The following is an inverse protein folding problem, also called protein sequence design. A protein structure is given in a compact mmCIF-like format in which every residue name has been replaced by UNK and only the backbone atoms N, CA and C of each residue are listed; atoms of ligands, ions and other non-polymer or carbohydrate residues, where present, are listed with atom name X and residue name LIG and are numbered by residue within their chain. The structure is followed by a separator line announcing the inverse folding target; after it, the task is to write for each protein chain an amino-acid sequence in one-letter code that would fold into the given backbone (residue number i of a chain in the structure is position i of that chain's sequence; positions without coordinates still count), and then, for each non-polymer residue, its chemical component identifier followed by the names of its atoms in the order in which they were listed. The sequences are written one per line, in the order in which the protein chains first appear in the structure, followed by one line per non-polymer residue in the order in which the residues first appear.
data_IF_580448400463
#
_entry.id   IF_580448400463
#
_cell.length_a   1.000
_cell.length_b   1.000
_cell.length_c   1.000
_cell.angle_alpha   90.00
_cell.angle_beta   90.00
_cell.angle_gamma   90.00
#
_symmetry.space_group_name_H-M   'P 1'
#
loop_
_entity.id
_entity.type
_entity.pdbx_description
1 polymer ?
#
# COMPACT_ATOMS: atom_id res chain seq x y z
N UNK A 1 -9.86 -13.21 5.88
CA UNK A 1 -9.54 -12.28 4.45
C UNK A 1 -8.14 -12.55 4.37
N UNK A 2 -7.43 -12.95 3.45
CA UNK A 2 -6.28 -13.28 3.19
C UNK A 2 -5.75 -12.57 2.14
N UNK A 3 -4.47 -12.00 2.12
CA UNK A 3 -3.30 -11.18 1.39
C UNK A 3 -3.05 -12.02 0.29
N UNK A 4 -3.61 -11.33 -0.93
CA UNK A 4 -2.47 -11.72 -2.50
C UNK A 4 -1.98 -10.68 -3.02
N UNK A 5 -0.78 -11.56 -3.63
CA UNK A 5 0.11 -10.85 -3.87
C UNK A 5 -0.67 -10.05 -5.56
N UNK A 6 -0.66 -8.90 -5.72
CA UNK A 6 -1.54 -8.71 -6.93
C UNK A 6 -0.49 -7.41 -7.85
N UNK A 7 -0.78 -7.48 -8.70
CA UNK A 7 0.02 -6.99 -9.71
C UNK A 7 -0.12 -5.15 -9.34
N UNK A 8 0.26 -4.05 -9.49
CA UNK A 8 0.13 -2.92 -9.55
C UNK A 8 -0.49 -2.36 -10.69
N UNK A 9 -0.39 -3.03 -11.89
CA UNK A 9 -1.13 -2.57 -13.03
C UNK A 9 -2.66 -2.54 -12.96
N UNK A 10 -3.16 -3.97 -12.22
CA UNK A 10 -4.63 -4.43 -12.11
C UNK A 10 -5.07 -3.62 -10.77
N UNK A 11 -4.66 -2.28 -10.12
CA UNK A 11 -5.31 -1.49 -8.87
C UNK A 11 -5.69 -0.20 -9.85
N UNK A 12 -6.57 0.48 -9.52
CA UNK A 12 -6.95 1.73 -9.64
C UNK A 12 -5.61 2.82 -9.47
N UNK A 13 -5.59 3.89 -10.59
CA UNK A 13 -5.03 5.15 -10.34
C UNK A 13 -5.97 5.81 -9.49
N UNK A 14 -5.11 5.94 -7.94
CA UNK A 14 -5.75 6.24 -7.07
C UNK A 14 -5.90 8.24 -7.21
N UNK A 15 -6.61 8.58 -7.08
CA UNK A 15 -6.78 10.04 -7.22
C UNK A 15 -5.89 10.77 -5.96
N UNK A 16 -5.38 12.09 -6.13
CA UNK A 16 -4.52 12.57 -5.39
C UNK A 16 -5.30 12.68 -4.10
N UNK A 17 -4.93 12.31 -3.01
CA UNK A 17 -5.58 12.42 -1.53
C UNK A 17 -5.18 13.31 -0.58
N UNK A 18 -6.19 13.38 0.45
CA UNK A 18 -5.93 14.42 1.88
C UNK A 18 -4.13 13.88 2.40
N UNK A 19 -4.01 15.41 2.93
CA UNK A 19 -2.94 15.05 3.88
C UNK A 19 -2.75 14.02 4.79
N UNK A 20 -1.95 12.83 4.91
CA UNK A 20 -1.99 11.85 5.85
C UNK A 20 -1.10 12.19 6.86
N UNK A 21 -1.17 13.03 7.70
CA UNK A 21 -0.54 13.36 9.30
C UNK A 21 -0.03 12.29 10.08
N UNK A 22 0.98 12.53 10.87
CA UNK A 22 1.61 11.66 11.97
C UNK A 22 0.41 11.35 12.61
N UNK A 23 0.71 10.02 13.47
CA UNK A 23 -0.32 9.64 14.87
C UNK A 23 -0.58 11.13 15.22
N UNK A 24 0.75 11.50 15.30
CA UNK A 24 0.68 13.26 16.20
C UNK A 24 -0.22 14.36 15.85
N UNK A 25 -0.70 14.04 14.85
CA UNK A 25 -0.73 15.62 13.84
C UNK A 25 0.30 16.19 13.41
N UNK A 26 1.25 15.78 13.45
CA UNK A 26 1.72 16.95 12.32
C UNK A 26 1.97 16.63 10.80
N UNK A 27 1.96 17.47 10.11
CA UNK A 27 1.83 17.37 8.61
C UNK A 27 2.88 16.23 8.26
N UNK A 28 2.79 15.01 7.28
CA UNK A 28 3.51 14.38 6.42
C UNK A 28 4.29 14.98 5.60
N UNK A 29 5.83 14.71 5.16
CA UNK A 29 6.55 14.99 3.84
C UNK A 29 6.21 14.58 2.42
N UNK A 30 5.18 13.64 2.69
CA UNK A 30 4.29 12.83 1.13
C UNK A 30 4.57 13.81 0.06
N UNK A 31 5.21 13.66 -0.98
CA UNK A 31 5.51 14.44 -2.53
C UNK A 31 3.62 14.14 -3.08
N UNK A 32 3.14 13.16 -2.84
CA UNK A 32 2.12 13.01 -3.41
C UNK A 32 0.63 13.60 -2.30
N UNK A 33 0.53 14.12 -1.82
CA UNK A 33 0.02 15.15 -0.97
C UNK A 33 -0.90 15.90 -1.73
N UNK A 34 -1.96 15.89 -1.80
CA UNK A 34 -3.22 16.79 -2.79
C UNK A 34 -2.73 18.24 -2.27
N UNK A 35 -2.18 18.92 -1.57
CA UNK A 35 -2.13 20.10 -1.16
C UNK A 35 -0.68 20.33 -1.73
N UNK A 36 0.14 19.30 -2.25
CA UNK A 36 1.82 19.38 -2.60
C UNK A 36 1.63 19.28 -4.49
N UNK A 37 0.85 18.52 -4.50
CA UNK A 37 0.49 18.50 -5.96
C UNK A 37 -0.34 19.30 -6.94
N UNK A 38 -1.37 20.10 -6.34
CA UNK A 38 -2.07 21.29 -5.97
C UNK A 38 -1.09 22.81 -6.21
N UNK A 39 0.02 22.78 -5.62
CA UNK A 39 0.34 23.62 -5.96
C UNK A 39 1.36 23.74 -7.25
N UNK A 40 1.79 22.31 -7.32
CA UNK A 40 2.36 22.01 -9.10
C UNK A 40 1.41 22.38 -10.32
N UNK A 41 0.64 21.66 -9.95
CA UNK A 41 -0.32 21.83 -11.25
C UNK A 41 -1.53 22.63 -11.57
N UNK A 42 -1.63 23.36 -10.46
CA UNK A 42 -2.59 24.54 -10.66
C UNK A 42 -4.12 24.26 -10.55
N UNK A 43 -4.17 22.86 -10.91
CA UNK A 43 -5.59 22.39 -10.66
C UNK A 43 -5.63 20.73 -10.54
N UNK A 44 -6.68 19.96 -10.18
CA UNK A 44 -6.92 18.77 -9.72
C UNK A 44 -6.89 17.92 -11.01
N UNK A 45 -5.42 16.90 -10.40
CA UNK A 45 -4.80 16.27 -11.84
C UNK A 45 -6.40 15.21 -11.79
N UNK A 46 -7.27 14.87 -13.63
CA UNK A 46 -7.37 14.06 -13.56
C UNK A 46 -6.82 12.74 -14.10
N UNK A 47 -7.57 11.41 -14.20
CA UNK A 47 -6.64 10.19 -14.17
C UNK A 47 -5.40 10.11 -15.12
N UNK A 48 -5.11 11.11 -16.45
CA UNK A 48 -3.73 11.18 -17.33
C UNK A 48 -2.91 11.94 -16.20
N UNK A 49 -3.09 12.95 -15.59
CA UNK A 49 -2.34 13.68 -14.75
C UNK A 49 -1.88 13.03 -13.78
N UNK A 50 -2.61 12.13 -13.08
CA UNK A 50 -1.94 11.05 -12.14
C UNK A 50 -0.93 10.04 -12.76
N UNK A 51 -0.89 9.58 -14.13
CA UNK A 51 -0.08 8.78 -14.30
C UNK A 51 1.40 9.52 -15.08
N UNK A 52 0.80 10.57 -15.26
CA UNK A 52 2.16 11.63 -15.37
C UNK A 52 2.87 11.84 -14.39
N UNK A 53 2.58 11.83 -12.96
CA UNK A 53 2.72 12.17 -12.00
C UNK A 53 3.37 11.06 -11.26
N UNK A 54 3.26 9.61 -11.77
CA UNK A 54 3.69 8.35 -11.20
C UNK A 54 4.69 8.18 -11.91
N UNK A 55 5.39 8.62 -13.03
CA UNK A 55 6.02 8.49 -13.63
C UNK A 55 7.36 9.66 -13.52
N UNK A 56 7.05 10.41 -13.35
CA UNK A 56 7.60 11.80 -12.94
C UNK A 56 8.80 11.14 -11.98
N UNK A 57 10.31 11.15 -11.70
CA UNK A 57 11.55 11.05 -11.73
C UNK A 57 11.91 12.24 -10.66
N UNK A 58 11.45 13.32 -10.44
CA UNK A 58 11.51 14.34 -9.36
C UNK A 58 10.91 13.80 -8.54
N UNK A 59 9.62 13.01 -8.48
CA UNK A 59 8.53 12.36 -7.49
C UNK A 59 9.02 11.24 -6.93
N UNK A 60 9.48 10.58 -7.64
CA UNK A 60 10.07 9.08 -7.40
C UNK A 60 11.20 9.28 -6.22
N UNK A 61 12.41 10.23 -6.27
CA UNK A 61 13.46 11.15 -5.65
C UNK A 61 12.36 11.42 -4.35
N UNK A 62 12.00 11.99 -4.32
CA UNK A 62 11.47 12.75 -2.94
C UNK A 62 10.90 11.51 -2.13
N UNK A 63 10.03 11.00 -3.03
CA UNK A 63 9.78 9.77 -2.25
C UNK A 63 10.24 8.69 -1.10
N UNK A 64 11.81 8.96 -1.73
CA UNK A 64 13.02 8.60 -0.70
C UNK A 64 13.17 8.66 0.50
N UNK A 65 12.41 10.48 0.80
CA UNK A 65 12.83 10.65 1.85
C UNK A 65 11.55 10.93 2.78
N UNK A 66 10.36 10.76 2.19
CA UNK A 66 8.83 10.27 2.90
C UNK A 66 8.82 9.36 4.29
N UNK A 67 8.39 10.40 5.33
CA UNK A 67 8.63 9.94 6.72
C UNK A 67 7.39 9.44 7.19
N UNK A 68 6.32 8.68 6.19
CA UNK A 68 5.27 7.91 6.32
C UNK A 68 5.54 6.73 5.71
N UNK A 69 5.98 6.60 3.76
CA UNK A 69 6.16 5.66 3.26
C UNK A 69 7.40 5.31 3.19
N UNK A 70 8.28 5.80 3.09
CA UNK A 70 9.63 5.67 2.67
C UNK A 70 9.98 3.36 3.21
N UNK A 71 11.32 3.52 1.74
CA UNK A 71 11.66 1.65 2.27
C UNK A 71 11.49 0.85 0.92
N UNK A 72 12.67 -0.04 1.10
CA UNK A 72 13.24 -0.04 0.21
C UNK A 72 12.28 -1.39 -0.55
N UNK A 73 11.69 -1.80 -1.02
CA UNK A 73 10.36 -2.45 -1.40
C UNK A 73 11.12 -3.74 -2.13
N UNK A 74 12.32 -3.92 -2.59
CA UNK A 74 13.15 -4.94 -2.80
C UNK A 74 13.62 -5.79 -1.38
N UNK A 75 13.77 -5.31 -0.50
CA UNK A 75 14.18 -5.31 0.76
C UNK A 75 12.50 -6.04 1.95
N UNK A 76 11.85 -5.41 1.74
CA UNK A 76 9.96 -5.16 1.85
C UNK A 76 9.48 -6.84 1.50
N UNK A 77 8.92 -6.26 0.29
CA UNK A 77 8.36 -7.59 -0.38
C UNK A 77 8.77 -9.37 -0.22
N UNK A 78 9.68 -10.23 -0.23
CA UNK A 78 10.50 -10.79 0.30
C UNK A 78 9.88 -11.00 1.82
N UNK A 79 10.53 -10.02 2.56
CA UNK A 79 10.41 -10.12 3.85
C UNK A 79 8.52 -10.08 4.34
N UNK A 80 7.76 -9.60 4.16
CA UNK A 80 6.36 -9.73 4.04
C UNK A 80 5.86 -10.96 3.60
N UNK A 81 6.39 -11.35 2.54
CA UNK A 81 5.57 -12.49 1.68
C UNK A 81 6.22 -13.42 2.67
N UNK A 82 7.78 -13.85 3.68
CA UNK A 82 8.03 -14.74 4.37
C UNK A 82 7.56 -14.84 5.77
N UNK A 83 7.04 -13.58 5.88
CA UNK A 83 6.25 -13.75 7.27
C UNK A 83 4.88 -14.48 7.23
N UNK A 84 4.20 -13.73 6.21
CA UNK A 84 2.91 -14.20 5.54
C UNK A 84 2.57 -16.00 5.38
N UNK A 85 3.29 -16.41 4.66
CA UNK A 85 3.53 -17.76 4.17
C UNK A 85 3.10 -18.28 5.00
N UNK A 86 3.67 -18.82 6.49
CA UNK A 86 3.17 -19.70 7.41
C UNK A 86 1.79 -19.99 7.88
N UNK A 87 0.78 -18.49 7.33
CA UNK A 87 -0.65 -18.55 8.28
C UNK A 87 -1.49 -18.91 7.03
N UNK A 88 -2.44 -20.10 7.60
CA UNK A 88 -3.47 -20.40 6.86
C UNK A 88 -4.63 -19.10 5.92
N UNK A 89 -5.09 -19.28 5.23
CA UNK A 89 -5.22 -18.74 4.71
C UNK A 89 -7.16 -17.97 5.55
N UNK A 90 -7.15 -18.97 6.54
CA UNK A 90 -8.82 -18.59 7.38
C UNK A 90 -7.85 -18.21 8.93
N UNK A 91 -6.68 -17.93 8.73
CA UNK A 91 -5.84 -17.41 9.65
C UNK A 91 -6.59 -15.60 10.51
N UNK A 92 -6.59 -15.55 11.51
CA UNK A 92 -7.45 -13.82 11.88
C UNK A 92 -6.48 -13.13 11.94
N UNK A 93 -7.02 -12.04 10.68
CA UNK A 93 -6.54 -10.87 10.74
C UNK A 93 -5.85 -9.72 12.31
N UNK A 94 -6.35 -10.21 13.15
CA UNK A 94 -5.80 -9.57 14.29
C UNK A 94 -4.16 -10.10 15.11
N UNK A 95 -4.61 -11.44 14.63
CA UNK A 95 -3.36 -12.37 15.22
C UNK A 95 -1.94 -12.28 13.83
N UNK A 96 -2.75 -12.21 12.95
CA UNK A 96 -1.65 -11.39 11.73
C UNK A 96 -0.63 -10.21 12.32
N UNK A 97 -1.78 -9.59 12.90
CA UNK A 97 -1.62 -7.96 12.55
C UNK A 97 -0.41 -7.59 14.52
N UNK A 98 -0.94 -8.87 15.45
CA UNK A 98 -0.26 -8.93 16.23
C UNK A 98 1.36 -9.32 16.38
N UNK A 99 1.54 -10.21 15.65
CA UNK A 99 2.71 -11.32 15.63
C UNK A 99 3.71 -10.59 14.61
N UNK A 100 3.33 -9.56 13.50
CA UNK A 100 4.21 -9.15 12.82
C UNK A 100 5.05 -8.20 13.71
N UNK A 101 4.82 -7.39 15.35
CA UNK A 101 5.17 -6.63 15.90
C UNK A 101 6.34 -6.91 16.27
N UNK A 102 6.12 -8.52 16.39
CA UNK A 102 7.42 -9.49 17.16
C UNK A 102 8.12 -10.05 16.04
N UNK A 103 7.70 -10.56 15.27
CA UNK A 103 8.56 -11.42 13.97
C UNK A 103 9.65 -10.79 13.51
N UNK A 104 10.83 -11.54 13.71
CA UNK A 104 12.11 -11.28 13.10
C UNK A 104 12.50 -10.87 11.68
N UNK A 105 11.59 -11.57 11.28
CA UNK A 105 11.58 -10.99 9.61
C UNK A 105 11.23 -9.54 9.49
N UNK A 106 10.91 -9.00 10.06
CA UNK A 106 9.92 -7.57 10.00
C UNK A 106 10.51 -6.81 11.03
N UNK A 107 10.47 -6.89 12.22
CA UNK A 107 11.77 -6.17 13.72
C UNK A 107 12.97 -6.38 12.57
N UNK A 108 13.70 -6.83 12.15
CA UNK A 108 14.90 -7.25 11.77
C UNK A 108 15.30 -5.84 10.77
N UNK A 109 13.89 -5.60 10.12
CA UNK A 109 14.06 -4.42 8.65
C UNK A 109 15.10 -3.51 8.92
N UNK A 110 15.61 -2.48 8.21
CA UNK A 110 15.72 -0.92 8.45
C UNK A 110 14.95 -0.18 9.10
N UNK A 111 14.91 0.75 9.65
CA UNK A 111 13.78 1.49 9.98
C UNK A 111 12.81 2.23 8.99
N UNK A 112 13.22 2.44 8.00
CA UNK A 112 12.35 3.04 6.97
C UNK A 112 11.28 1.74 6.64
N UNK A 113 12.29 0.43 6.15
CA UNK A 113 12.00 -1.06 5.26
C UNK A 113 11.06 -1.38 6.39
N UNK A 114 11.21 -0.89 8.05
CA UNK A 114 9.97 -2.12 8.59
C UNK A 114 8.64 -0.76 8.63
N UNK A 115 8.78 0.01 8.73
CA UNK A 115 8.11 1.28 8.79
C UNK A 115 7.36 0.95 7.64
N UNK A 116 7.39 0.45 5.89
CA UNK A 116 6.92 0.04 5.08
C UNK A 116 6.03 -1.15 5.52
N UNK A 117 6.89 -2.06 5.84
CA UNK A 117 6.36 -3.33 6.07
C UNK A 117 5.24 -3.66 6.69
N UNK A 118 5.25 -2.92 8.14
CA UNK A 118 4.18 -2.90 8.96
C UNK A 118 2.89 -2.29 8.73
N UNK A 119 3.70 -1.25 7.50
CA UNK A 119 1.96 -0.64 6.79
C UNK A 119 1.32 -1.83 5.92
N UNK A 120 1.96 -2.06 5.17
CA UNK A 120 1.77 -3.28 4.27
C UNK A 120 0.82 -4.46 4.89
N UNK A 121 1.29 -4.74 6.48
CA UNK A 121 0.64 -5.64 7.09
C UNK A 121 -0.12 -5.21 7.83
N UNK A 122 -1.12 -3.66 7.94
CA UNK A 122 -1.78 -3.21 8.96
C UNK A 122 -3.04 -3.91 8.56
N UNK A 123 -3.68 -4.87 9.29
CA UNK A 123 -4.82 -5.26 9.35
C UNK A 123 -5.87 -4.26 9.47
N UNK A 124 -5.72 -3.14 10.13
CA UNK A 124 -7.02 -2.18 10.28
C UNK A 124 -7.24 -0.90 9.28
N UNK A 125 -5.93 -0.67 8.34
CA UNK A 125 -5.87 -0.11 7.72
C UNK A 125 -5.09 -0.81 6.40
N UNK A 126 -5.76 -1.89 5.74
CA UNK A 126 -5.14 -2.54 4.85
C UNK A 126 -4.99 -1.88 3.68
N UNK A 127 -4.46 -2.51 2.80
CA UNK A 127 -4.96 -2.14 1.13
C UNK A 127 -5.62 -2.85 -0.14
N UNK A 128 -7.39 -2.59 0.95
CA UNK A 128 -8.36 -3.61 0.40
C UNK A 128 -9.57 -2.86 -1.12
N UNK A 129 -9.53 -3.86 -1.41
CA UNK A 129 -11.24 -3.85 -2.23
C UNK A 129 -12.35 -4.55 -2.50
N UNK A 130 -13.13 -3.87 -2.72
CA UNK A 130 -14.77 -4.29 -2.12
C UNK A 130 -15.83 -3.53 -2.68
N UNK A 131 -17.03 -3.66 -2.74
CA UNK A 131 -18.09 -3.11 -3.20
C UNK A 131 -18.35 -2.64 -2.01
N UNK A 132 -18.73 -0.96 -2.51
CA UNK A 132 -19.76 -0.39 -1.28
C UNK A 132 -21.03 -0.80 -1.58
N UNK A 133 -22.26 0.17 -0.58
CA UNK A 133 -23.45 -0.30 -0.50
C UNK A 133 -24.44 -0.02 -2.02
N UNK A 134 -23.32 1.13 -3.14
CA UNK A 134 -24.33 0.87 -4.09
C UNK A 134 -23.93 0.22 -5.27
N UNK A 135 -22.58 -1.03 -5.27
CA UNK A 135 -22.22 -1.62 -5.95
C UNK A 135 -21.13 -1.07 -6.43
N UNK A 136 -20.57 0.21 -5.93
CA UNK A 136 -19.46 0.75 -6.50
C UNK A 136 -17.84 0.32 -5.77
N UNK A 137 -16.98 -0.16 -7.00
CA UNK A 137 -15.58 -0.36 -6.53
C UNK A 137 -15.35 0.78 -6.05
N UNK A 138 -14.98 0.27 -4.95
CA UNK A 138 -14.24 1.29 -3.57
C UNK A 138 -12.60 0.84 -3.39
N UNK A 139 -11.45 1.14 -3.33
CA UNK A 139 -9.92 1.03 -2.53
C UNK A 139 -10.03 1.59 -1.35
N UNK A 140 -9.02 0.94 -0.10
CA UNK A 140 -9.04 1.86 1.06
C UNK A 140 -6.83 1.43 0.37
N UNK A 141 -6.77 2.07 1.35
CA UNK A 141 -5.09 2.49 1.16
C UNK A 141 -4.35 2.81 0.21
N UNK A 142 -5.48 3.72 -0.20
CA UNK A 142 -4.66 3.98 -1.75
C UNK A 142 -3.17 4.77 -1.60
N UNK A 143 -2.88 5.20 -0.64
CA UNK A 143 -1.19 5.97 -0.38
C UNK A 143 -0.15 5.56 -0.68
N UNK A 144 -0.78 3.61 -0.78
CA UNK A 144 0.35 2.71 -0.35
C UNK A 144 0.23 2.03 -1.78
N UNK A 145 -0.31 1.96 -3.13
CA UNK A 145 -0.78 1.72 -4.09
C UNK A 145 0.09 3.13 -4.93
N UNK A 146 -0.57 4.33 -4.41
CA UNK A 146 0.73 5.31 -4.78
C UNK A 146 1.71 5.07 -5.22
N UNK A 147 2.55 5.04 -3.57
CA UNK A 147 3.78 4.70 -3.36
C UNK A 147 3.89 3.52 -4.62
N UNK A 148 3.44 2.57 -4.09
CA UNK A 148 4.03 1.32 -4.84
C UNK A 148 4.01 1.63 -7.04
N UNK A 149 3.04 2.20 -7.14
CA UNK A 149 3.16 3.11 -8.38
C UNK A 149 4.51 3.55 -8.78
N UNK A 150 4.52 4.97 -8.24
CA UNK A 150 6.45 5.66 -8.22
C UNK A 150 7.37 5.04 -7.45
N UNK A 151 7.31 3.71 -7.15
CA UNK A 151 8.50 2.80 -6.76
C UNK A 151 8.51 1.99 -8.34
N UNK A 152 7.89 2.00 -8.97
CA UNK A 152 8.12 0.83 -10.25
C UNK A 152 7.79 -0.41 -9.62
N UNK A 153 7.14 -0.78 -8.50
CA UNK A 153 7.25 -2.24 -8.28
C UNK A 153 5.83 -2.70 -8.79
N UNK A 154 6.19 -4.28 -9.27
CA UNK A 154 5.36 -4.82 -9.96
C UNK A 154 3.91 -4.92 -9.01
N UNK A 155 4.20 -5.75 -7.76
CA UNK A 155 2.93 -6.37 -7.23
C UNK A 155 2.83 -5.94 -5.94
N UNK A 156 1.81 -5.75 -4.84
CA UNK A 156 1.57 -5.21 -3.51
C UNK A 156 0.93 -6.39 -3.23
N UNK A 157 0.99 -6.38 -1.53
CA UNK A 157 -0.14 -7.67 -0.62
C UNK A 157 -1.59 -6.67 -0.86
N UNK A 158 -2.47 -7.02 -1.19
CA UNK A 158 -4.11 -6.65 -1.13
C UNK A 158 -4.73 -7.72 -0.70
N UNK A 159 -6.05 -7.16 0.62
CA UNK A 159 -7.22 -7.74 0.60
C UNK A 159 -8.23 -7.73 -0.17
N UNK A 160 -9.28 -8.74 -0.58
CA UNK A 160 -10.15 -8.66 -1.83
C UNK A 160 -10.99 -9.17 -0.96
N UNK A 161 -12.47 -8.14 -0.03
CA UNK A 161 -13.24 -8.53 0.21
C UNK A 161 -14.02 -9.67 -0.40
N UNK A 162 -13.53 -11.06 -0.48
CA UNK A 162 -14.67 -11.98 -0.46
C UNK A 162 -15.90 -12.63 -1.03
N UNK A 163 -16.89 -11.43 -0.21
CA UNK A 163 -18.17 -11.31 0.21
C UNK A 163 -18.65 -10.54 -1.24
N UNK A 164 -17.65 -9.24 -2.03
CA UNK A 164 -18.25 -8.36 -2.71
C UNK A 164 -17.37 -8.44 -3.87
N UNK A 165 -16.11 -8.61 -4.20
CA UNK A 165 -15.05 -8.61 -4.54
C UNK A 165 -14.35 -10.00 -4.79
N UNK A 166 -13.94 -10.46 -6.16
CA UNK A 166 -13.09 -11.97 -6.39
C UNK A 166 -11.91 -10.99 -6.44
N UNK A 167 -10.34 -11.99 -6.23
CA UNK A 167 -9.29 -11.66 -7.10
C UNK A 167 -9.18 -11.68 -8.39
N UNK A 168 -8.62 -10.72 -8.73
CA UNK A 168 -7.92 -11.01 -10.19
C UNK A 168 -7.31 -12.42 -10.01
N UNK A 169 -7.59 -13.22 -11.52
CA UNK A 169 -6.84 -14.36 -12.01
C UNK A 169 -5.42 -14.23 -11.49
N UNK A 170 -4.47 -13.20 -11.82
CA UNK A 170 -3.14 -13.03 -11.64
C UNK A 170 -2.57 -13.10 -10.12
N UNK A 171 -3.91 -12.90 -9.22
CA UNK A 171 -3.17 -12.38 -7.74
C UNK A 171 -3.18 -13.35 -7.07
N UNK A 172 -1.92 -13.71 -6.80
CA UNK A 172 -1.13 -14.98 -6.12
C UNK A 172 -1.61 -14.74 -4.63
N UNK A 173 -2.42 -16.06 -3.61
CA UNK A 173 -2.61 -16.04 -2.18
C UNK A 173 -1.17 -15.97 -1.99
N UNK A 174 -0.53 -15.29 -0.31
CA UNK A 174 0.75 -15.18 0.49
C UNK A 174 0.51 -16.23 1.33
N UNK A 175 -0.64 -16.57 1.87
CA UNK A 175 -0.87 -17.64 3.30
C UNK A 175 -0.77 -18.42 2.54
N UNK A 176 -0.36 -19.48 2.82
CA UNK A 176 -0.19 -21.01 2.19
C UNK A 176 -0.68 -21.77 3.34
N UNK A 177 -0.35 -21.72 4.95
CA UNK A 177 -0.17 -22.48 5.70
C UNK A 177 0.53 -23.18 6.05
#
# INVERSE_FOLDING_TARGET
MPYYLTDVAELPYPHTMGERPHQDGRPSNCPLALSRVLRTTSAHPGQDGYRELFTDTAIAERRQVCDVHAGDWAAVLPAVTAFLEPFPPTADPTAIYRARKEDPRVTGLARADRILAQALLNTHDPIKYFLNAHGHLESIGQHRICWARTAGVAAVPVWFDASTVRPPRTAALMQRG
#
